data_IF_297089259013
#
_entry.id   IF_297089259013
#
_cell.length_a   1.000
_cell.length_b   1.000
_cell.length_c   1.000
_cell.angle_alpha   90.00
_cell.angle_beta   90.00
_cell.angle_gamma   90.00
#
_symmetry.space_group_name_H-M   'P 1'
#
loop_
_entity.id
_entity.type
_entity.pdbx_description
1 polymer ?
#
# COMPACT_ATOMS: atom_id res chain seq x y z
N UNK A 1 10.06 -9.16 -23.87
CA UNK A 1 9.93 -8.08 -24.08
C UNK A 1 10.50 -7.60 -22.37
N UNK A 2 11.86 -6.90 -22.24
CA UNK A 2 11.71 -6.07 -20.92
C UNK A 2 10.81 -5.47 -20.40
N UNK A 3 10.11 -5.76 -18.70
CA UNK A 3 9.08 -4.45 -18.57
C UNK A 3 9.97 -3.52 -18.10
N UNK A 4 9.75 -2.54 -18.71
CA UNK A 4 9.99 -0.84 -18.05
C UNK A 4 9.27 -0.62 -16.63
N UNK A 5 10.20 -0.33 -15.52
CA UNK A 5 9.46 -0.01 -14.31
C UNK A 5 9.10 1.51 -14.60
N UNK A 6 7.45 1.74 -14.14
CA UNK A 6 6.67 3.28 -14.11
C UNK A 6 7.01 3.99 -15.51
N UNK A 7 6.92 3.55 -16.55
CA UNK A 7 7.29 3.68 -18.08
C UNK A 7 6.40 5.49 -18.23
N UNK A 8 5.11 5.58 -17.42
CA UNK A 8 4.72 6.82 -17.65
C UNK A 8 5.28 7.85 -16.91
N UNK A 9 6.72 7.90 -16.17
CA UNK A 9 6.42 8.86 -15.23
C UNK A 9 7.82 9.44 -15.95
N UNK A 10 7.98 10.80 -15.61
CA UNK A 10 9.51 11.56 -15.59
C UNK A 10 10.67 10.97 -14.80
N UNK A 11 11.94 10.89 -15.30
CA UNK A 11 12.87 10.42 -14.68
C UNK A 11 14.23 12.19 -15.16
N UNK A 12 15.15 11.78 -13.75
CA UNK A 12 15.65 12.64 -13.52
C UNK A 12 16.96 12.32 -14.40
N UNK A 13 18.08 13.26 -14.54
CA UNK A 13 19.70 12.94 -15.27
C UNK A 13 20.14 12.10 -14.74
N UNK A 14 19.92 11.41 -13.57
CA UNK A 14 20.54 10.23 -12.98
C UNK A 14 19.25 9.11 -13.08
N UNK A 15 18.71 9.34 -14.22
CA UNK A 15 17.28 7.68 -14.51
C UNK A 15 16.73 7.68 -13.36
N UNK A 16 16.87 8.25 -12.13
CA UNK A 16 15.40 8.35 -10.97
C UNK A 16 14.08 8.30 -11.34
N UNK A 17 13.11 7.88 -11.58
CA UNK A 17 11.63 8.15 -11.38
C UNK A 17 11.52 9.12 -10.03
N UNK A 18 10.32 10.12 -11.12
CA UNK A 18 10.15 11.36 -10.17
C UNK A 18 8.03 11.00 -10.37
N UNK A 19 8.22 10.13 -9.05
CA UNK A 19 7.03 10.10 -8.69
C UNK A 19 5.93 11.70 -8.62
N UNK A 20 4.89 12.00 -8.52
CA UNK A 20 4.11 13.31 -7.96
C UNK A 20 4.00 13.59 -6.90
N UNK A 21 3.56 14.42 -6.13
CA UNK A 21 2.66 14.12 -4.80
C UNK A 21 1.54 13.49 -4.89
N UNK A 22 1.19 12.53 -4.13
CA UNK A 22 -0.13 11.66 -3.99
C UNK A 22 -0.88 12.53 -3.05
N UNK A 23 -1.26 13.39 -2.78
CA UNK A 23 -2.22 13.95 -1.57
C UNK A 23 -3.77 13.63 -2.30
N UNK A 24 -3.19 14.22 -3.21
CA UNK A 24 -5.07 13.90 -4.22
C UNK A 24 -5.63 13.14 -4.39
N UNK A 25 -4.86 12.18 -4.66
CA UNK A 25 -5.30 10.88 -4.76
C UNK A 25 -5.48 9.84 -3.61
N UNK A 26 -4.83 10.20 -2.51
CA UNK A 26 -5.00 9.71 -1.21
C UNK A 26 -5.93 10.16 -0.47
N UNK A 27 -6.13 11.53 -0.76
CA UNK A 27 -7.48 11.80 -0.12
C UNK A 27 -8.88 12.08 -0.78
N UNK A 28 -8.60 11.30 -1.87
CA UNK A 28 -9.38 10.56 -2.51
C UNK A 28 -9.83 9.41 -1.94
N UNK A 29 -9.37 8.44 -2.16
CA UNK A 29 -9.34 7.44 -1.75
C UNK A 29 -9.55 6.83 -0.29
N UNK A 30 -8.76 7.74 0.40
CA UNK A 30 -8.60 7.63 1.79
C UNK A 30 -9.25 8.92 2.40
N UNK A 31 -11.12 9.40 2.20
CA UNK A 31 -10.98 10.87 2.74
C UNK A 31 -11.48 11.04 3.89
N UNK A 32 -11.61 9.73 5.02
CA UNK A 32 -12.08 9.23 6.01
C UNK A 32 -10.38 9.43 6.85
N UNK A 33 -9.57 9.11 6.81
CA UNK A 33 -8.27 9.14 7.61
C UNK A 33 -6.89 10.07 7.47
N UNK A 34 -6.85 10.95 8.24
CA UNK A 34 -5.84 12.09 7.78
C UNK A 34 -4.32 11.53 7.45
N UNK A 35 -4.01 12.46 6.54
CA UNK A 35 -2.97 12.23 5.92
C UNK A 35 -1.84 12.28 7.41
N UNK A 36 -2.06 12.88 7.86
CA UNK A 36 -0.39 13.73 8.90
C UNK A 36 -0.67 12.34 10.04
N UNK A 37 -1.83 11.42 10.03
CA UNK A 37 -1.72 10.06 11.03
C UNK A 37 -1.12 9.44 10.84
N UNK A 38 0.19 9.05 10.44
CA UNK A 38 1.77 8.49 9.69
C UNK A 38 2.65 9.09 9.45
N UNK A 39 3.60 8.65 10.23
CA UNK A 39 4.63 9.92 9.74
C UNK A 39 5.81 9.47 8.41
N UNK A 40 5.39 8.59 7.77
CA UNK A 40 6.20 7.75 7.01
C UNK A 40 5.63 6.57 6.09
N UNK A 41 4.63 7.61 5.11
CA UNK A 41 3.56 6.80 4.20
C UNK A 41 4.52 6.76 2.68
N UNK A 42 4.51 5.70 2.41
CA UNK A 42 4.86 5.24 0.97
C UNK A 42 3.93 6.18 0.05
N UNK A 43 4.35 6.51 -0.96
CA UNK A 43 3.46 7.42 -1.94
C UNK A 43 2.66 6.33 -2.91
N UNK A 44 1.30 6.53 -3.22
CA UNK A 44 0.54 5.80 -3.70
C UNK A 44 0.98 5.09 -4.91
N UNK A 45 1.30 6.50 -5.92
CA UNK A 45 2.05 5.63 -7.43
C UNK A 45 2.61 5.23 -7.48
N UNK A 46 4.07 5.07 -6.63
CA UNK A 46 5.15 4.33 -6.49
C UNK A 46 4.59 2.81 -6.15
N UNK A 47 3.36 2.69 -5.23
CA UNK A 47 3.35 1.30 -5.11
C UNK A 47 2.31 1.32 -5.65
N UNK A 48 1.83 1.73 -7.16
CA UNK A 48 0.76 0.83 -7.69
C UNK A 48 1.92 0.76 -8.70
N UNK A 49 2.65 1.69 -9.28
CA UNK A 49 3.45 1.29 -10.55
C UNK A 49 4.30 -0.14 -10.10
N UNK A 50 4.64 -0.24 -8.90
CA UNK A 50 5.43 -1.72 -8.61
C UNK A 50 4.66 -2.39 -8.37
N UNK A 51 3.19 -3.05 -8.13
CA UNK A 51 2.14 -3.39 -8.34
C UNK A 51 2.04 -4.06 -9.95
N UNK A 52 1.93 -3.37 -10.84
CA UNK A 52 1.81 -3.61 -11.64
C UNK A 52 3.09 -3.96 -12.64
N UNK A 53 4.46 -3.27 -12.19
CA UNK A 53 5.33 -4.31 -12.43
C UNK A 53 5.52 -5.36 -11.96
N UNK A 54 5.41 -6.03 -10.89
CA UNK A 54 5.70 -7.75 -10.32
C UNK A 54 4.41 -8.30 -10.52
N UNK A 55 3.46 -7.88 -10.50
CA UNK A 55 2.07 -8.84 -10.64
C UNK A 55 1.37 -8.46 -12.03
N UNK A 56 0.30 -9.35 -12.39
CA UNK A 56 -1.01 -9.43 -12.80
C UNK A 56 -1.97 -9.00 -12.58
N UNK A 57 -2.97 -8.94 -13.18
CA UNK A 57 -4.90 -9.03 -12.54
C UNK A 57 -4.56 -10.14 -12.26
N UNK A 58 -5.73 -10.22 -11.64
CA UNK A 58 -6.02 -11.00 -10.32
C UNK A 58 -5.10 -11.74 -9.25
N UNK A 59 -3.84 -12.03 -9.48
CA UNK A 59 -2.84 -12.07 -8.84
C UNK A 59 -3.52 -11.35 -7.27
N UNK A 60 -3.02 -12.53 -6.30
CA UNK A 60 -2.73 -12.02 -4.93
C UNK A 60 -1.38 -11.65 -4.00
N UNK A 61 -1.97 -10.57 -3.79
CA UNK A 61 -0.88 -9.49 -2.69
C UNK A 61 -0.85 -9.69 -1.65
N UNK A 62 0.30 -9.93 -1.07
CA UNK A 62 0.24 -10.05 0.75
C UNK A 62 1.31 -8.71 1.41
N UNK A 63 0.32 -7.74 2.48
CA UNK A 63 1.31 -6.92 3.05
C UNK A 63 1.55 -7.58 4.37
N UNK A 64 2.17 -8.07 4.97
CA UNK A 64 2.81 -8.21 6.39
C UNK A 64 2.86 -7.18 7.24
N UNK A 65 2.81 -5.94 6.76
CA UNK A 65 3.14 -4.99 7.67
C UNK A 65 1.98 -3.69 7.47
N UNK A 66 0.89 -3.91 6.99
CA UNK A 66 0.11 -3.02 6.51
C UNK A 66 0.18 -1.48 7.02
N UNK A 67 0.07 -1.00 8.44
CA UNK A 67 0.19 0.01 8.44
C UNK A 67 -0.96 0.56 8.19
N UNK A 68 -1.31 2.06 7.35
CA UNK A 68 -2.54 2.77 6.88
C UNK A 68 -2.91 2.12 5.65
N UNK A 69 -2.38 1.13 5.44
CA UNK A 69 -3.03 0.04 3.93
C UNK A 69 -2.53 0.81 2.73
N UNK A 70 -1.03 1.38 2.49
CA UNK A 70 -1.25 2.40 1.13
C UNK A 70 -1.25 1.02 0.08
N UNK A 71 -1.01 -0.05 0.50
CA UNK A 71 -0.74 -1.09 -0.70
C UNK A 71 -2.58 -1.72 -1.19
N UNK A 72 -3.58 -1.35 -0.64
CA UNK A 72 -5.01 -0.98 -1.37
C UNK A 72 -5.21 -0.93 -1.76
N UNK A 73 -4.31 0.31 -2.81
CA UNK A 73 -4.07 0.79 -4.36
C UNK A 73 -3.93 -0.30 -4.90
N UNK A 74 -3.34 -1.46 -4.81
CA UNK A 74 -3.86 -2.52 -5.50
C UNK A 74 -4.50 -2.91 -6.05
N UNK A 75 -5.37 -2.88 -5.17
CA UNK A 75 -6.86 -3.53 -5.32
C UNK A 75 -7.92 -2.36 -6.26
N UNK A 76 -7.37 -1.25 -6.42
CA UNK A 76 -8.33 -0.31 -7.77
C UNK A 76 -7.52 -1.02 -9.19
N UNK A 77 -6.23 -1.43 -8.86
CA UNK A 77 -5.99 -1.86 -10.26
C UNK A 77 -6.44 -3.40 -10.70
N UNK A 78 -6.97 -3.93 -9.86
CA UNK A 78 -7.72 -5.41 -10.27
C UNK A 78 -6.67 -7.00 -9.09
N UNK A 79 -5.97 -6.25 -7.69
CA UNK A 79 -5.04 -7.15 -7.91
C UNK A 79 -5.90 -7.32 -6.02
N UNK A 80 -5.75 -8.96 -6.09
CA UNK A 80 -6.41 -9.10 -4.54
C UNK A 80 -5.24 -8.82 -3.45
N UNK A 81 -5.59 -8.08 -2.22
CA UNK A 81 -4.67 -7.93 -1.27
C UNK A 81 -5.72 -8.47 -0.59
N UNK A 82 -4.48 -8.98 0.99
CA UNK A 82 -4.34 -9.22 1.73
C UNK A 82 -3.18 -8.60 2.73
N UNK A 83 -3.55 -7.98 3.57
CA UNK A 83 -2.99 -7.64 4.27
C UNK A 83 -3.34 -8.04 6.39
N UNK A 84 -2.26 -7.80 6.53
CA UNK A 84 -1.68 -8.23 8.21
C UNK A 84 -1.36 -6.49 9.21
N UNK A 85 -1.99 -6.48 10.04
CA UNK A 85 -1.83 -5.79 10.91
C UNK A 85 -2.00 -5.80 12.34
N UNK A 86 -1.07 -5.46 12.83
CA UNK A 86 -1.24 -5.63 14.22
C UNK A 86 -1.77 -5.10 15.55
N UNK A 87 -1.46 -3.66 14.84
CA UNK A 87 -2.19 -2.60 15.95
C UNK A 87 -3.66 -2.03 15.89
N UNK A 88 -4.06 -2.65 16.93
CA UNK A 88 -5.84 -2.28 16.90
C UNK A 88 -6.45 -1.18 15.83
N UNK A 89 -5.33 -0.14 16.04
CA UNK A 89 -6.15 1.74 15.76
C UNK A 89 -5.64 1.19 14.05
N UNK A 90 -4.52 0.73 13.73
CA UNK A 90 -4.16 0.63 12.04
C UNK A 90 -5.02 0.01 11.88
N UNK A 91 -5.54 -1.26 12.32
CA UNK A 91 -6.36 -2.31 11.49
C UNK A 91 -7.76 -1.51 11.07
N UNK A 92 -8.15 -0.16 12.17
CA UNK A 92 -9.48 0.08 12.12
C UNK A 92 -9.26 1.15 11.02
N UNK A 93 -7.91 1.72 10.85
CA UNK A 93 -7.63 2.92 9.72
C UNK A 93 -7.63 2.01 8.55
N UNK A 94 -7.45 1.20 8.14
CA UNK A 94 -7.62 -0.28 6.71
C UNK A 94 -8.78 -0.36 6.80
N UNK A 95 -9.82 -0.36 8.06
CA UNK A 95 -10.82 -0.60 7.26
C UNK A 95 -12.03 0.56 6.82
N UNK A 96 -11.33 1.81 7.18
CA UNK A 96 -11.68 2.91 7.09
C UNK A 96 -11.61 3.50 5.50
N UNK A 97 -10.33 3.04 4.84
CA UNK A 97 -9.31 3.36 4.15
C UNK A 97 -10.27 2.01 2.97
N UNK A 98 -10.15 1.06 3.46
CA UNK A 98 -11.43 0.44 2.65
C UNK A 98 -12.60 0.55 1.80
N UNK A 99 -13.47 1.48 2.86
CA UNK A 99 -14.68 2.32 3.02
C UNK A 99 -14.61 3.14 2.08
N UNK A 100 -13.41 3.76 1.96
CA UNK A 100 -13.05 4.51 1.09
C UNK A 100 -12.95 4.69 -0.35
N UNK A 101 -12.00 3.34 -0.47
CA UNK A 101 -11.73 2.46 -1.85
C UNK A 101 -12.84 2.72 -1.79
N UNK A 102 -14.21 2.00 -1.95
CA UNK A 102 -15.66 1.12 -2.28
C UNK A 102 -15.97 2.27 -3.04
N UNK A 103 -15.78 3.26 -2.75
CA UNK A 103 -16.30 4.76 -3.72
C UNK A 103 -15.56 4.49 -4.93
N UNK A 104 -14.70 4.08 -5.34
CA UNK A 104 -13.89 3.80 -6.40
C UNK A 104 -14.33 2.17 -6.99
N UNK A 105 -14.16 1.31 -6.12
CA UNK A 105 -14.55 0.04 -6.54
C UNK A 105 -15.42 -0.80 -5.92
N UNK A 106 -16.59 -0.80 -6.41
CA UNK A 106 -17.40 -0.99 -5.18
C UNK A 106 -17.73 -2.23 -5.10
N UNK A 107 -17.05 -3.39 -5.26
CA UNK A 107 -16.49 -5.04 -4.94
C UNK A 107 -15.05 -5.34 -4.44
N UNK A 108 -14.80 -3.78 -3.29
CA UNK A 108 -13.19 -4.44 -2.82
C UNK A 108 -13.69 -4.76 -1.63
N UNK A 109 -14.66 -5.01 -1.42
CA UNK A 109 -14.61 -6.28 0.07
C UNK A 109 -14.31 -8.20 -0.51
N UNK A 110 -14.55 -7.66 -1.58
CA UNK A 110 -13.82 -9.24 -2.65
C UNK A 110 -12.97 -9.50 -2.82
N UNK A 111 -12.27 -8.18 -2.87
CA UNK A 111 -10.68 -8.00 -3.06
C UNK A 111 -9.96 -7.83 -2.04
N UNK A 112 -9.94 -7.50 -0.62
CA UNK A 112 -9.16 -6.80 0.17
C UNK A 112 -9.39 -7.71 1.29
N UNK A 113 -8.59 -8.45 2.04
CA UNK A 113 -8.61 -9.22 3.38
C UNK A 113 -7.67 -8.85 4.61
N UNK A 114 -8.73 -7.85 5.64
CA UNK A 114 -7.33 -7.67 6.84
C UNK A 114 -7.77 -8.69 7.43
N UNK A 115 -6.48 -9.19 7.83
CA UNK A 115 -5.99 -10.35 8.81
C UNK A 115 -5.50 -9.91 10.52
N UNK A 116 -6.07 -9.24 11.58
CA UNK A 116 -5.39 -8.67 12.50
C UNK A 116 -4.71 -9.49 13.44
N UNK A 117 -3.41 -8.92 13.34
CA UNK A 117 -3.14 -10.08 14.38
C UNK A 117 -1.10 -10.24 14.08
N UNK A 118 -0.46 -10.74 14.77
CA UNK A 118 1.26 -10.74 14.60
C UNK A 118 1.60 -11.37 13.26
N UNK A 119 2.09 -11.05 12.28
CA UNK A 119 2.62 -11.49 10.85
C UNK A 119 3.63 -13.15 11.55
N UNK A 120 4.07 -12.90 12.26
CA UNK A 120 5.20 -13.51 13.16
C UNK A 120 4.26 -14.84 12.65
N UNK A 121 3.29 -15.12 13.71
CA UNK A 121 2.32 -16.16 14.38
C UNK A 121 1.80 -17.25 13.11
N UNK A 122 1.93 -16.04 12.05
CA UNK A 122 0.91 -16.61 10.66
C UNK A 122 1.45 -17.22 9.65
N UNK A 123 3.20 -16.36 8.95
CA UNK A 123 3.72 -16.80 8.40
C UNK A 123 5.06 -17.81 8.84
N UNK A 124 5.46 -18.56 7.95
CA UNK A 124 5.01 -18.45 6.98
C UNK A 124 3.58 -19.20 6.42
N UNK A 125 3.18 -19.62 5.40
CA UNK A 125 2.03 -20.46 5.16
C UNK A 125 2.38 -20.39 3.07
N UNK A 126 2.67 -21.52 2.38
CA UNK A 126 2.41 -21.90 1.12
C UNK A 126 1.53 -21.43 0.48
N UNK A 127 1.79 -20.95 -0.23
CA UNK A 127 0.51 -20.82 -1.55
C UNK A 127 -0.53 -20.12 -0.76
N UNK A 128 -0.14 -18.96 -0.23
CA UNK A 128 -0.65 -18.00 0.31
C UNK A 128 -1.46 -16.98 -0.17
N UNK A 129 -0.42 -16.22 -1.67
CA UNK A 129 -0.28 -15.27 -2.48
C UNK A 129 1.29 -15.34 -3.43
N UNK A 130 0.71 -14.70 -4.44
CA UNK A 130 1.17 -14.68 -5.13
C UNK A 130 2.90 -13.72 -5.17
N UNK A 131 2.76 -12.67 -4.40
CA UNK A 131 3.94 -11.27 -4.07
C UNK A 131 3.82 -11.36 -3.01
N UNK A 132 4.48 -10.96 -2.16
CA UNK A 132 5.05 -10.00 -0.65
C UNK A 132 5.20 -8.97 -1.07
N UNK A 133 4.22 -7.80 -0.69
CA UNK A 133 4.89 -6.38 -1.06
C UNK A 133 4.73 -5.86 0.15
N UNK A 134 5.52 -5.12 1.05
CA UNK A 134 5.81 -4.10 1.72
C UNK A 134 6.40 -2.99 1.75
N UNK A 135 6.07 -2.25 2.64
CA UNK A 135 6.73 -0.36 3.15
C UNK A 135 7.58 -0.96 4.47
N UNK A 136 8.60 -1.08 4.61
CA UNK A 136 9.55 -1.48 5.63
C UNK A 136 9.05 0.12 6.57
N UNK A 137 8.76 0.52 7.75
CA UNK A 137 8.93 1.42 8.42
C UNK A 137 10.67 1.85 8.89
N UNK A 138 11.38 2.44 8.13
CA UNK A 138 12.42 3.39 8.55
C UNK A 138 12.35 3.58 9.94
N UNK A 139 13.03 3.29 11.03
CA UNK A 139 12.85 4.04 12.11
C UNK A 139 13.91 4.83 12.18
N UNK A 140 13.80 6.65 11.46
CA UNK A 140 14.09 7.96 11.63
C UNK A 140 14.47 7.76 13.65
N UNK A 141 15.65 8.29 13.37
CA UNK A 141 15.96 8.40 14.92
C UNK A 141 14.88 9.39 15.25
N UNK A 142 14.78 9.62 16.94
CA UNK A 142 13.75 10.27 17.32
C UNK A 142 14.09 11.95 16.98
N UNK A 143 15.47 12.11 17.22
CA UNK A 143 15.63 13.66 16.52
C UNK A 143 15.19 13.96 15.16
N UNK A 144 14.91 13.11 14.24
CA UNK A 144 14.20 13.97 12.39
C UNK A 144 12.64 14.68 12.93
N UNK A 145 12.28 13.55 14.42
CA UNK A 145 10.56 14.09 14.25
C UNK A 145 10.40 15.46 14.78
N UNK A 146 11.61 16.06 15.59
CA UNK A 146 11.16 17.68 16.05
C UNK A 146 11.61 18.96 15.04
N UNK A 147 12.41 19.01 13.87
CA UNK A 147 12.75 19.83 13.08
C UNK A 147 12.14 19.88 11.58
N UNK A 148 10.77 19.42 11.46
CA UNK A 148 9.68 19.47 10.57
C UNK A 148 8.76 20.47 10.97
#
# INVERSE_FOLDING_TARGET
MSKVFAPGYNRDEQNRVLFPLDRQLRSHLFPYTEASEHVAKCNMLMIQALVEFVSEPDETILDPFAGTGTILIAATIGRKVIVIELEDYFCGLIELNTIGVKQTVPNIDELVTLIPGNSHNILPITDFCDHIIFAAISSGTEEERHNG
#
